data_IF_214333737735
#
_entry.id   IF_214333737735
#
_cell.length_a   1.000
_cell.length_b   1.000
_cell.length_c   1.000
_cell.angle_alpha   90.00
_cell.angle_beta   90.00
_cell.angle_gamma   90.00
#
_symmetry.space_group_name_H-M   'P 1'
#
loop_
_entity.id
_entity.type
_entity.pdbx_description
1 polymer ?
#
# COMPACT_ATOMS: atom_id res chain seq x y z
N UNK A 1 -5.46 9.85 -25.61
CA UNK A 1 -6.15 10.72 -25.40
C UNK A 1 -6.08 10.64 -23.62
N UNK A 2 -6.56 11.74 -22.80
CA UNK A 2 -6.91 12.38 -21.94
C UNK A 2 -7.59 11.28 -21.15
N UNK A 3 -8.82 10.26 -21.90
CA UNK A 3 -9.68 8.97 -21.14
C UNK A 3 -8.59 8.30 -21.08
N UNK A 4 -7.95 7.66 -22.19
CA UNK A 4 -6.96 6.68 -21.53
C UNK A 4 -5.52 6.26 -21.27
N UNK A 5 -5.23 8.19 -21.02
CA UNK A 5 -4.02 8.47 -19.70
C UNK A 5 -4.60 8.47 -18.23
N UNK A 6 -6.08 8.58 -17.94
CA UNK A 6 -6.64 8.75 -16.38
C UNK A 6 -7.07 7.68 -16.58
N UNK A 7 -7.16 6.39 -17.32
CA UNK A 7 -8.09 5.41 -16.85
C UNK A 7 -7.08 4.18 -16.79
N UNK A 8 -5.63 4.85 -17.64
CA UNK A 8 -4.21 3.76 -17.02
C UNK A 8 -4.01 4.27 -16.16
N UNK A 9 -4.17 5.50 -15.49
CA UNK A 9 -3.14 5.88 -14.19
C UNK A 9 -4.04 5.16 -12.81
N UNK A 10 -5.32 5.22 -13.15
CA UNK A 10 -6.46 4.35 -11.94
C UNK A 10 -6.14 3.08 -12.13
N UNK A 11 -6.05 2.53 -13.19
CA UNK A 11 -6.07 0.78 -13.04
C UNK A 11 -4.50 0.74 -12.87
N UNK A 12 -3.76 1.21 -12.90
CA UNK A 12 -1.80 1.49 -12.32
C UNK A 12 -2.08 0.99 -11.03
N UNK A 13 -2.97 2.18 -10.54
CA UNK A 13 -3.09 2.37 -8.61
C UNK A 13 -3.75 1.48 -8.03
N UNK A 14 -4.67 0.95 -9.06
CA UNK A 14 -5.70 -0.08 -8.33
C UNK A 14 -5.81 -1.67 -8.51
N UNK A 15 -5.01 -1.76 -9.60
CA UNK A 15 -5.07 -3.31 -9.89
C UNK A 15 -3.68 -3.60 -10.32
N UNK A 16 -2.95 -3.46 -10.84
CA UNK A 16 -1.26 -3.67 -11.14
C UNK A 16 -0.34 -2.40 -11.77
N UNK A 17 0.89 -3.28 -11.81
CA UNK A 17 1.89 -2.10 -12.44
C UNK A 17 1.58 -2.01 -13.57
N UNK A 18 0.90 -3.23 -15.11
CA UNK A 18 0.94 -3.38 -15.82
C UNK A 18 -0.79 -3.49 -16.19
N UNK A 19 -1.54 -2.55 -16.11
CA UNK A 19 -3.16 -3.01 -16.36
C UNK A 19 -3.36 -3.22 -18.10
N UNK A 20 -4.16 -4.59 -17.64
CA UNK A 20 -4.70 -4.96 -18.95
C UNK A 20 -5.12 -3.76 -20.48
N UNK A 21 -4.60 -3.84 -21.48
CA UNK A 21 -4.89 -3.01 -22.16
C UNK A 21 -6.60 -2.74 -22.67
N UNK A 22 -7.30 -4.10 -22.55
CA UNK A 22 -8.58 -4.18 -22.67
C UNK A 22 -9.52 -3.73 -21.46
N UNK A 23 -9.12 -3.67 -20.22
CA UNK A 23 -9.75 -3.43 -18.98
C UNK A 23 -9.25 -1.51 -19.01
N UNK A 24 -8.50 -1.17 -19.53
CA UNK A 24 -7.62 0.19 -19.96
C UNK A 24 -8.73 0.83 -21.04
N UNK A 25 -9.29 0.13 -22.17
CA UNK A 25 -9.94 0.64 -23.29
C UNK A 25 -11.64 0.57 -22.65
N UNK A 26 -11.79 -0.52 -21.83
CA UNK A 26 -13.46 -0.45 -21.16
C UNK A 26 -13.59 0.96 -20.19
N UNK A 27 -12.46 0.68 -19.41
CA UNK A 27 -12.25 2.20 -18.69
C UNK A 27 -12.49 3.60 -19.34
N UNK A 28 -12.00 3.97 -20.45
CA UNK A 28 -11.45 5.04 -21.41
C UNK A 28 -13.02 5.26 -22.22
N UNK A 29 -13.53 3.95 -22.47
CA UNK A 29 -14.75 4.01 -23.10
C UNK A 29 -15.82 4.75 -22.24
N UNK A 30 -16.07 4.68 -20.76
CA UNK A 30 -16.56 5.19 -19.64
C UNK A 30 -16.40 6.45 -20.17
N UNK A 31 -15.06 6.81 -19.48
CA UNK A 31 -14.90 8.03 -19.43
C UNK A 31 -15.77 8.84 -20.11
N UNK A 32 -15.01 8.38 -21.59
CA UNK A 32 -15.81 9.43 -22.69
C UNK A 32 -17.08 9.54 -22.68
N UNK A 33 -18.35 8.47 -22.75
CA UNK A 33 -19.57 8.32 -22.71
C UNK A 33 -20.24 9.10 -21.44
N UNK A 34 -19.41 9.08 -20.21
CA UNK A 34 -20.04 9.91 -18.86
C UNK A 34 -19.27 11.02 -18.94
N UNK A 35 -18.73 11.92 -19.97
CA UNK A 35 -17.73 13.05 -19.96
C UNK A 35 -17.17 13.20 -18.93
N UNK A 36 -16.09 12.37 -18.14
CA UNK A 36 -15.29 11.96 -17.65
C UNK A 36 -15.71 11.87 -15.98
N UNK A 37 -16.85 11.33 -15.89
CA UNK A 37 -17.05 11.12 -13.90
C UNK A 37 -16.33 10.17 -13.54
N UNK A 38 -15.66 10.11 -12.71
CA UNK A 38 -14.41 9.32 -12.71
C UNK A 38 -15.25 8.23 -11.59
N UNK A 39 -16.03 8.23 -11.40
CA UNK A 39 -17.05 7.38 -9.83
C UNK A 39 -17.93 6.27 -11.00
N UNK A 40 -17.93 6.66 -12.21
CA UNK A 40 -18.25 5.87 -13.07
C UNK A 40 -17.48 4.75 -13.77
N UNK A 41 -16.19 5.35 -13.88
CA UNK A 41 -15.14 4.57 -14.38
C UNK A 41 -14.02 3.89 -13.65
N UNK A 42 -14.41 4.47 -12.06
CA UNK A 42 -14.16 3.00 -10.93
C UNK A 42 -15.15 2.16 -10.69
N UNK A 43 -16.53 2.53 -11.35
CA UNK A 43 -17.47 1.00 -10.98
C UNK A 43 -17.18 0.17 -11.86
N UNK A 44 -17.12 1.14 -13.62
CA UNK A 44 -16.17 -0.01 -14.62
C UNK A 44 -15.42 -0.58 -14.07
N UNK A 45 -14.09 -0.67 -13.74
CA UNK A 45 -12.90 -1.21 -13.03
C UNK A 45 -12.91 -2.16 -11.86
N UNK A 46 -14.22 -1.76 -11.05
CA UNK A 46 -14.49 -2.54 -9.49
C UNK A 46 -14.63 -3.59 -9.92
N UNK A 47 -16.06 -3.85 -10.93
CA UNK A 47 -16.84 -4.80 -11.71
C UNK A 47 -16.30 -5.01 -12.09
N UNK A 48 -14.64 -5.30 -13.07
CA UNK A 48 -13.99 -5.85 -13.88
C UNK A 48 -13.31 -7.87 -12.80
N UNK A 49 -13.25 -8.35 -13.78
CA UNK A 49 -12.48 -9.81 -13.11
C UNK A 49 -11.04 -9.65 -13.19
N UNK A 50 -10.27 -8.30 -13.92
CA UNK A 50 -8.61 -7.75 -13.12
C UNK A 50 -8.96 -7.22 -12.15
N UNK A 51 -9.34 -6.92 -11.68
CA UNK A 51 -9.58 -6.28 -10.06
C UNK A 51 -9.88 -7.09 -9.04
N UNK A 52 -10.89 -8.01 -9.27
CA UNK A 52 -11.00 -9.07 -8.51
C UNK A 52 -9.75 -9.94 -8.08
N UNK A 53 -8.99 -10.17 -9.70
CA UNK A 53 -7.98 -11.08 -9.30
C UNK A 53 -6.39 -10.47 -8.72
N UNK A 54 -7.03 -8.71 -8.63
CA UNK A 54 -5.34 -8.56 -8.29
C UNK A 54 -5.37 -8.39 -6.55
N UNK A 55 -6.76 -8.55 -6.47
CA UNK A 55 -6.45 -8.26 -4.38
C UNK A 55 -5.31 -8.83 -3.45
N UNK A 56 -4.99 -8.10 -2.95
CA UNK A 56 -3.53 -8.77 -2.38
C UNK A 56 -2.60 -9.13 -2.99
N UNK A 57 -2.52 -8.59 -4.03
CA UNK A 57 -1.48 -8.22 -5.09
C UNK A 57 -0.36 -7.29 -5.07
N UNK A 58 -1.49 -5.98 -4.83
CA UNK A 58 -0.17 -4.42 -5.04
C UNK A 58 0.59 -4.37 -4.42
N UNK A 59 1.72 -4.26 -4.31
CA UNK A 59 2.81 -3.61 -3.45
C UNK A 59 2.57 -1.89 -2.75
N UNK A 60 2.48 -2.03 -1.77
CA UNK A 60 2.17 -0.84 -1.09
C UNK A 60 3.69 0.03 -1.02
N UNK A 61 2.98 1.55 -1.76
CA UNK A 61 4.00 2.84 -1.38
C UNK A 61 4.68 3.16 0.43
N UNK A 62 5.29 3.80 0.44
CA UNK A 62 5.69 4.26 1.66
C UNK A 62 4.43 4.77 2.65
N UNK A 63 3.66 5.62 1.99
CA UNK A 63 2.37 5.91 2.90
C UNK A 63 1.41 5.07 2.61
N UNK A 64 0.86 4.05 2.11
CA UNK A 64 0.16 3.18 2.31
C UNK A 64 0.55 1.99 3.30
N UNK A 65 2.25 1.63 3.23
CA UNK A 65 2.71 1.08 4.12
C UNK A 65 2.72 1.86 5.90
N UNK A 66 3.23 2.66 5.62
CA UNK A 66 2.97 3.63 6.94
C UNK A 66 1.61 3.69 7.98
N UNK A 67 0.97 4.20 7.18
CA UNK A 67 -0.52 3.95 7.52
C UNK A 67 -1.51 2.95 8.00
N UNK A 68 -1.18 1.86 7.33
CA UNK A 68 -1.85 0.30 7.50
C UNK A 68 -1.14 0.11 8.52
N UNK A 69 0.27 0.36 8.89
CA UNK A 69 0.88 0.36 10.42
C UNK A 69 0.19 0.94 11.31
N UNK A 70 0.46 2.24 11.30
CA UNK A 70 0.12 2.69 12.21
C UNK A 70 -1.65 2.62 12.82
N UNK A 71 -2.29 2.52 11.37
CA UNK A 71 -3.83 1.86 11.62
C UNK A 71 -4.01 0.26 12.63
N UNK A 72 -3.06 -0.38 12.31
CA UNK A 72 -2.93 -1.65 13.83
C UNK A 72 -2.45 -1.28 15.05
N UNK A 73 -1.63 -0.06 14.82
CA UNK A 73 -0.82 0.42 16.21
C UNK A 73 -1.87 1.03 17.09
N UNK A 74 -2.57 1.89 16.28
CA UNK A 74 -3.61 2.66 16.96
C UNK A 74 -5.11 2.82 17.42
N UNK A 75 -5.38 1.74 16.61
CA UNK A 75 -6.43 0.80 16.61
C UNK A 75 -7.65 1.95 16.93
N UNK A 76 -7.98 2.66 15.90
CA UNK A 76 -8.60 3.69 15.48
C UNK A 76 -8.56 5.06 16.57
N UNK A 77 -7.47 5.21 17.50
CA UNK A 77 -6.57 6.11 18.00
C UNK A 77 -6.16 6.90 17.44
N UNK A 78 -6.48 8.78 17.64
CA UNK A 78 -6.12 9.74 17.03
C UNK A 78 -4.37 9.73 16.99
N UNK A 79 -3.52 10.06 16.29
CA UNK A 79 -2.44 10.01 15.97
C UNK A 79 -1.52 10.92 16.69
N UNK A 80 -1.05 11.03 18.12
CA UNK A 80 -0.71 12.55 18.80
C UNK A 80 0.21 13.30 18.24
N UNK A 81 1.44 12.73 17.46
CA UNK A 81 2.49 13.60 16.81
C UNK A 81 2.48 12.82 15.51
N UNK A 82 2.20 13.43 14.31
CA UNK A 82 2.64 13.43 13.09
C UNK A 82 4.38 13.46 12.65
N UNK A 83 5.48 14.24 13.33
CA UNK A 83 6.35 14.40 12.62
C UNK A 83 7.01 13.25 12.65
N UNK A 84 7.40 12.50 13.71
CA UNK A 84 7.96 10.91 13.25
C UNK A 84 7.23 10.36 11.91
N UNK A 85 5.72 10.10 11.60
CA UNK A 85 5.60 9.80 10.72
C UNK A 85 5.93 10.34 9.06
N UNK A 86 6.35 11.82 9.37
CA UNK A 86 6.25 12.44 8.19
C UNK A 86 7.97 11.86 7.59
N UNK A 87 8.54 12.09 9.06
CA UNK A 87 10.16 11.69 8.81
C UNK A 87 9.96 10.46 7.90
N UNK A 88 9.80 9.23 8.56
CA UNK A 88 9.56 8.29 8.32
C UNK A 88 9.59 8.10 6.94
N UNK A 89 8.81 8.88 6.40
CA UNK A 89 8.02 8.85 4.31
C UNK A 89 8.96 9.45 4.03
N UNK A 90 9.49 10.59 4.39
CA UNK A 90 10.91 11.43 3.44
C UNK A 90 11.72 10.27 3.58
N UNK A 91 12.31 9.65 5.01
CA UNK A 91 13.33 8.43 4.60
C UNK A 91 12.88 7.38 3.63
N UNK A 92 11.78 7.13 3.45
CA UNK A 92 11.56 5.50 2.06
C UNK A 92 11.29 6.72 0.80
N UNK A 93 11.50 8.10 0.92
CA UNK A 93 11.77 8.52 -0.49
C UNK A 93 10.36 8.92 -0.91
N UNK A 94 9.48 9.10 -0.68
CA UNK A 94 7.58 10.02 0.04
C UNK A 94 7.48 10.81 0.56
N UNK A 95 8.27 11.43 0.67
CA UNK A 95 7.85 13.11 1.47
C UNK A 95 6.43 13.73 1.19
N UNK A 96 5.43 13.97 2.34
CA UNK A 96 4.13 14.78 2.12
C UNK A 96 4.28 15.59 0.53
N UNK A 97 3.84 15.69 0.15
CA UNK A 97 3.93 17.42 -0.54
C UNK A 97 5.12 18.00 -1.26
N UNK A 98 6.29 17.36 -1.51
CA UNK A 98 7.49 17.59 -1.69
C UNK A 98 7.77 16.60 -2.96
N UNK A 99 7.19 16.13 -3.88
CA UNK A 99 7.01 15.83 -5.93
C UNK A 99 7.51 16.79 -6.59
N UNK A 100 8.76 16.98 -6.95
CA UNK A 100 9.11 18.40 -7.39
C UNK A 100 8.25 18.32 -8.72
N UNK A 101 7.91 17.83 -9.47
CA UNK A 101 7.18 17.34 -10.74
C UNK A 101 5.90 17.31 -10.76
N UNK A 102 4.62 17.87 -11.52
CA UNK A 102 3.40 17.69 -11.51
C UNK A 102 2.87 16.01 -11.81
N UNK A 103 4.05 15.37 -12.31
CA UNK A 103 3.06 13.61 -12.41
C UNK A 103 2.89 13.07 -11.44
N UNK A 104 3.24 13.14 -10.40
CA UNK A 104 3.17 12.91 -8.96
C UNK A 104 4.23 11.60 -8.50
N UNK A 105 3.88 10.70 -7.33
CA UNK A 105 5.04 10.16 -7.29
C UNK A 105 4.28 8.96 -7.71
N UNK A 106 5.53 7.63 -8.12
CA UNK A 106 5.78 6.57 -8.70
C UNK A 106 4.69 5.50 -8.44
N UNK A 107 3.96 4.83 -9.14
CA UNK A 107 2.28 4.34 -8.67
C UNK A 107 3.04 2.78 -9.10
N UNK A 108 4.67 1.96 -9.13
CA UNK A 108 4.59 0.77 -9.59
C UNK A 108 5.59 0.34 -8.53
N UNK A 109 6.01 -0.84 -8.28
CA UNK A 109 6.52 -2.00 -7.28
C UNK A 109 8.09 -1.28 -7.24
N UNK A 110 8.38 -1.42 -8.49
CA UNK A 110 9.84 -0.83 -8.66
C UNK A 110 10.80 0.05 -8.51
N UNK A 111 10.14 1.29 -7.85
CA UNK A 111 10.10 2.52 -7.13
C UNK A 111 10.16 2.79 -6.07
N UNK A 112 9.63 1.54 -5.11
CA UNK A 112 9.42 1.45 -4.06
C UNK A 112 10.06 0.03 -3.13
N UNK A 113 10.97 -1.11 -4.25
CA UNK A 113 11.16 -2.56 -3.86
C UNK A 113 12.24 -2.39 -3.82
N UNK A 114 13.35 -1.39 -3.84
CA UNK A 114 14.58 -1.69 -4.09
C UNK A 114 15.37 -2.36 -2.66
N UNK A 115 16.27 -2.95 -2.34
CA UNK A 115 16.88 -3.56 -1.19
C UNK A 115 17.18 -2.54 -0.12
N UNK A 116 17.43 -1.08 -0.50
CA UNK A 116 17.65 0.10 0.41
C UNK A 116 16.53 0.71 0.74
N UNK A 117 15.17 0.48 -0.08
CA UNK A 117 13.89 1.21 0.45
C UNK A 117 13.24 -0.55 1.43
N UNK A 118 13.58 -1.19 1.06
CA UNK A 118 12.97 -2.57 2.13
C UNK A 118 14.10 -2.49 3.18
N UNK A 119 15.23 -2.16 3.67
CA UNK A 119 16.08 -1.75 4.73
C UNK A 119 15.28 -0.76 5.46
N UNK A 120 15.57 -0.12 4.94
CA UNK A 120 14.63 1.53 5.59
C UNK A 120 13.15 1.07 6.21
N UNK A 121 12.36 0.51 5.31
CA UNK A 121 11.36 0.31 5.53
C UNK A 121 11.04 -0.87 7.11
N UNK A 122 12.16 -1.55 6.95
CA UNK A 122 12.14 -2.94 8.12
C UNK A 122 12.79 -2.14 9.30
N UNK A 123 13.42 -1.11 9.66
CA UNK A 123 14.02 0.05 10.50
C UNK A 123 12.90 1.02 10.91
N UNK A 124 11.54 1.27 10.15
CA UNK A 124 10.32 2.08 10.65
C UNK A 124 9.52 0.63 11.28
N UNK A 125 9.66 -0.55 10.63
CA UNK A 125 8.71 -1.96 11.41
C UNK A 125 9.10 -1.76 13.03
N UNK A 126 10.37 -1.52 13.14
CA UNK A 126 10.70 -1.78 14.35
C UNK A 126 10.56 -0.68 15.27
N UNK A 127 10.75 0.12 14.66
CA UNK A 127 10.22 1.74 15.60
C UNK A 127 8.82 1.56 15.98
N UNK A 128 7.92 1.38 15.32
CA UNK A 128 6.42 0.98 15.58
C UNK A 128 6.85 -0.20 16.33
N UNK A 129 7.24 -1.33 16.34
CA UNK A 129 6.93 -2.55 17.23
C UNK A 129 7.03 -2.70 18.22
N UNK A 130 8.17 -1.55 18.72
CA UNK A 130 9.10 -1.61 19.86
C UNK A 130 8.30 -0.30 20.50
N UNK A 131 7.56 0.47 20.28
CA UNK A 131 6.70 1.26 20.65
C UNK A 131 5.21 0.27 21.53
N UNK A 132 5.02 -0.30 21.15
CA UNK A 132 3.45 -1.41 21.18
C UNK A 132 4.29 -2.18 22.22
N UNK A 133 3.72 -2.94 23.30
CA UNK A 133 3.97 -3.34 24.06
C UNK A 133 2.96 -4.94 24.20
N UNK A 134 2.13 -4.44 23.14
CA UNK A 134 1.27 -5.76 22.99
C UNK A 134 1.52 -5.79 21.70
N UNK A 135 0.94 -7.19 21.39
CA UNK A 135 0.69 -7.76 19.71
C UNK A 135 0.06 -6.83 19.77
N UNK A 136 0.19 -6.11 17.80
CA UNK A 136 -1.05 -5.61 17.11
C UNK A 136 -2.62 -6.52 16.95
N UNK A 137 -3.21 -5.56 16.77
CA UNK A 137 -4.99 -6.17 16.62
C UNK A 137 -4.58 -7.31 15.02
N UNK A 138 -4.87 -8.71 15.42
CA UNK A 138 -4.61 -9.47 14.74
C UNK A 138 -6.07 -9.83 13.11
N UNK A 139 -7.05 -9.00 13.94
CA UNK A 139 -8.00 -8.77 13.42
C UNK A 139 -8.12 -7.86 12.21
N UNK A 140 -7.53 -6.54 12.08
CA UNK A 140 -6.65 -5.77 11.33
C UNK A 140 -5.86 -6.26 10.55
N UNK A 141 -5.06 -7.29 10.66
CA UNK A 141 -4.11 -7.42 9.73
C UNK A 141 -4.90 -8.30 8.74
N UNK A 142 -3.94 -8.03 7.35
CA UNK A 142 -3.78 -9.06 6.32
C UNK A 142 -3.53 -10.70 6.65
N UNK A 143 -4.97 -11.38 6.32
CA UNK A 143 -4.50 -13.45 5.91
C UNK A 143 -2.98 -13.42 5.96
N UNK A 144 -2.26 -13.91 6.47
CA UNK A 144 -0.84 -14.70 6.84
C UNK A 144 -0.43 -16.02 5.98
N UNK A 145 0.48 -16.28 5.11
CA UNK A 145 0.66 -17.57 4.54
C UNK A 145 0.79 -18.35 5.91
N UNK A 146 1.02 -20.07 5.63
CA UNK A 146 1.38 -20.45 6.44
C UNK A 146 3.13 -20.62 6.58
N UNK A 147 3.96 -20.44 5.98
CA UNK A 147 5.92 -19.63 5.90
C UNK A 147 5.74 -18.59 7.22
N UNK A 148 4.77 -17.60 6.97
CA UNK A 148 4.88 -15.97 7.98
C UNK A 148 3.84 -16.32 9.66
N UNK A 149 2.72 -17.45 9.40
CA UNK A 149 2.35 -18.04 10.42
C UNK A 149 3.40 -18.98 11.53
N UNK A 150 4.20 -19.42 11.02
CA UNK A 150 5.43 -20.78 11.41
C UNK A 150 6.41 -19.47 11.63
N UNK A 151 6.93 -18.92 11.88
CA UNK A 151 7.39 -17.55 11.71
C UNK A 151 7.04 -16.59 13.26
N UNK A 152 5.75 -16.57 13.38
CA UNK A 152 5.23 -15.52 13.67
C UNK A 152 5.28 -16.29 15.46
N UNK A 153 5.08 -17.53 15.36
CA UNK A 153 4.44 -19.15 16.17
C UNK A 153 5.84 -18.66 17.11
N UNK A 154 7.41 -18.67 16.80
CA UNK A 154 8.82 -18.56 17.22
C UNK A 154 9.00 -17.42 17.73
N UNK A 155 8.48 -16.24 17.41
CA UNK A 155 8.67 -14.68 18.54
C UNK A 155 8.77 -15.14 19.85
N UNK A 156 9.34 -14.68 20.52
CA UNK A 156 9.69 -14.34 21.86
C UNK A 156 9.28 -13.83 22.65
N UNK A 157 8.94 -12.58 22.34
CA UNK A 157 7.97 -11.30 22.41
C UNK A 157 7.01 -10.29 21.87
N UNK A 158 5.95 -9.99 22.36
CA UNK A 158 5.24 -9.07 21.49
C UNK A 158 6.25 -8.28 20.66
N UNK A 159 6.84 -7.59 21.09
CA UNK A 159 7.77 -6.50 19.69
C UNK A 159 8.15 -7.07 18.80
N UNK A 160 9.15 -8.24 19.24
CA UNK A 160 9.53 -9.51 18.14
C UNK A 160 8.25 -9.78 17.21
N UNK A 161 7.18 -10.11 17.76
CA UNK A 161 6.06 -10.62 16.97
C UNK A 161 5.55 -9.15 15.62
N UNK A 162 5.36 -8.51 16.48
CA UNK A 162 5.15 -7.07 15.73
C UNK A 162 6.09 -6.48 14.89
N UNK A 163 7.12 -6.64 14.92
CA UNK A 163 8.20 -6.76 13.79
C UNK A 163 8.16 -7.75 12.71
N UNK A 164 7.95 -8.86 13.09
CA UNK A 164 7.59 -9.73 12.10
C UNK A 164 6.63 -9.86 11.20
N UNK A 165 5.42 -9.56 11.92
CA UNK A 165 4.26 -9.34 11.19
C UNK A 165 4.57 -7.99 10.26
N UNK A 166 4.81 -6.76 10.60
CA UNK A 166 5.19 -5.64 9.69
C UNK A 166 6.10 -6.11 8.73
N UNK A 167 6.60 -6.61 8.77
CA UNK A 167 7.98 -6.90 7.71
C UNK A 167 7.53 -7.93 6.78
N UNK A 168 6.59 -8.96 7.03
CA UNK A 168 5.91 -9.94 6.25
C UNK A 168 5.73 -9.65 5.08
N UNK A 169 5.59 -10.86 3.62
CA UNK A 169 5.50 -10.21 2.58
C UNK A 169 3.98 -9.86 2.47
N UNK A 170 2.86 -10.40 3.01
CA UNK A 170 1.71 -10.15 3.49
C UNK A 170 1.04 -8.84 3.67
N UNK A 171 2.05 -8.10 4.90
CA UNK A 171 1.82 -6.74 5.02
C UNK A 171 2.48 -5.83 4.14
N UNK A 172 3.42 -6.26 2.76
CA UNK A 172 3.69 -5.19 2.41
C UNK A 172 3.16 -5.14 0.98
N UNK A 173 1.69 -5.94 0.78
CA UNK A 173 0.88 -5.81 -0.15
C UNK A 173 -0.56 -5.75 0.24
N UNK A 174 -1.32 -4.70 -0.75
CA UNK A 174 -2.68 -4.62 -0.62
C UNK A 174 -3.74 -5.53 -1.51
#
# INVERSE_FOLDING_TARGET
STARFVSRKLATFFVSDEPSPDLVARMAATFSASDGDIAQVLRTMFASPEFRASLGGKFKDPVQYTLSALRLALDQRPLPDPLPVIGALARMGEPLYARATPDGYPLTRTDWASPGQLATRFEIARTIAYRMPTRLASDLAPPVGEATRDTLAKASSPQEWNLLLLSSPEFMHR
#
